data_IF_049216615221
#
_entry.id   IF_049216615221
#
_cell.length_a   1.000
_cell.length_b   1.000
_cell.length_c   1.000
_cell.angle_alpha   90.00
_cell.angle_beta   90.00
_cell.angle_gamma   90.00
#
_symmetry.space_group_name_H-M   'P 1'
#
loop_
_entity.id
_entity.type
_entity.pdbx_description
1 polymer ?
#
# COMPACT_ATOMS: atom_id res chain seq x y z
N UNK A 1 39.32 2.25 -8.04
CA UNK A 1 38.88 1.33 -8.95
C UNK A 1 37.81 0.41 -7.17
N UNK A 2 36.44 0.52 -6.66
CA UNK A 2 35.28 1.27 -7.18
C UNK A 2 34.28 1.64 -6.48
N UNK A 3 33.82 2.51 -6.30
CA UNK A 3 32.44 3.13 -5.09
C UNK A 3 31.87 1.42 -5.28
N UNK A 4 31.80 1.62 -3.17
CA UNK A 4 30.41 0.92 -2.48
C UNK A 4 29.44 2.01 -1.97
N UNK A 5 28.63 2.07 -2.99
CA UNK A 5 27.12 1.61 -2.03
C UNK A 5 26.28 0.37 -2.63
N UNK A 6 25.97 -0.17 -2.26
CA UNK A 6 25.12 -0.70 -2.76
C UNK A 6 23.79 -0.17 -3.66
N UNK A 7 23.54 -0.12 -4.99
CA UNK A 7 22.56 0.30 -5.64
C UNK A 7 21.52 -0.23 -5.24
N UNK A 8 20.72 0.74 -4.42
CA UNK A 8 19.07 0.65 -4.25
C UNK A 8 18.55 0.83 -5.06
N UNK A 9 18.71 1.33 -6.45
CA UNK A 9 18.83 1.11 -7.82
C UNK A 9 17.72 -0.01 -8.23
N UNK A 10 17.74 -1.19 -7.64
CA UNK A 10 16.92 -2.47 -8.08
C UNK A 10 16.47 -2.74 -6.95
N UNK A 11 15.33 -2.12 -6.41
CA UNK A 11 13.81 -2.90 -7.44
C UNK A 11 12.74 -1.68 -6.95
N UNK A 12 12.52 -1.10 -8.12
CA UNK A 12 10.92 -0.48 -8.26
C UNK A 12 10.34 -1.50 -9.48
N UNK A 13 9.89 -2.86 -8.06
CA UNK A 13 8.93 -3.43 -8.58
C UNK A 13 7.88 -2.62 -7.51
N UNK A 14 7.62 -1.25 -7.76
CA UNK A 14 6.55 -0.81 -7.20
C UNK A 14 5.12 -1.15 -7.94
N UNK A 15 4.67 -2.48 -7.43
CA UNK A 15 3.63 -3.26 -8.03
C UNK A 15 2.16 -2.13 -8.11
N UNK A 16 0.78 -2.25 -8.09
CA UNK A 16 -0.08 -1.40 -7.85
C UNK A 16 0.17 -0.54 -7.42
N UNK A 17 0.69 -0.87 -6.06
CA UNK A 17 0.74 0.04 -4.72
C UNK A 17 1.98 1.26 -4.70
N UNK A 18 2.97 0.91 -5.36
CA UNK A 18 4.17 1.72 -6.27
C UNK A 18 4.88 2.11 -4.27
N UNK A 19 5.25 3.59 -3.91
CA UNK A 19 5.42 3.55 -2.72
C UNK A 19 4.84 3.38 -1.78
N UNK A 20 3.26 3.22 -1.49
CA UNK A 20 2.36 2.60 -0.45
C UNK A 20 2.98 1.34 0.12
N UNK A 21 3.76 0.50 -0.61
CA UNK A 21 4.26 -0.61 -0.60
C UNK A 21 5.24 -0.99 0.56
N UNK A 22 5.74 0.13 0.21
CA UNK A 22 7.36 0.30 1.24
C UNK A 22 7.02 0.88 1.93
N UNK A 23 5.82 1.75 2.42
CA UNK A 23 5.63 2.08 3.77
C UNK A 23 4.65 0.95 4.10
N UNK A 24 3.56 0.39 4.14
CA UNK A 24 3.26 -0.97 4.81
C UNK A 24 4.51 -2.05 5.32
N UNK A 25 5.32 -2.00 4.90
CA UNK A 25 6.55 -2.90 4.92
C UNK A 25 7.16 -2.32 5.96
N UNK A 26 7.19 -0.86 6.20
CA UNK A 26 7.90 0.01 7.70
C UNK A 26 7.15 -0.10 8.57
N UNK A 27 6.00 0.27 8.52
CA UNK A 27 4.67 0.53 9.50
C UNK A 27 4.72 -1.02 10.32
N UNK A 28 4.71 -0.62 11.64
CA UNK A 28 4.38 -0.74 12.99
C UNK A 28 3.38 -2.02 13.03
N UNK A 29 2.72 -2.82 13.08
CA UNK A 29 1.75 -4.21 13.04
C UNK A 29 1.55 -4.77 15.06
N UNK A 30 -0.03 -4.94 15.75
CA UNK A 30 -0.99 -4.76 14.21
C UNK A 30 -1.45 -3.39 14.22
N UNK A 31 -2.08 -3.03 13.20
CA UNK A 31 -2.75 -1.81 13.41
C UNK A 31 -4.55 -1.66 12.60
N UNK A 32 -5.23 -0.69 12.98
CA UNK A 32 -6.85 -0.47 12.42
C UNK A 32 -6.41 -0.13 11.15
N UNK A 33 -7.96 -0.35 10.36
CA UNK A 33 -7.87 0.08 8.97
C UNK A 33 -8.26 1.86 9.49
N UNK A 34 -8.75 2.08 10.45
CA UNK A 34 -9.17 3.70 11.11
C UNK A 34 -7.70 4.39 11.13
N UNK A 35 -6.83 3.57 11.49
CA UNK A 35 -5.29 4.61 11.67
C UNK A 35 -4.62 4.53 10.62
N UNK A 36 -5.00 3.26 10.09
CA UNK A 36 -4.24 3.04 8.46
C UNK A 36 -5.06 4.21 7.64
N UNK A 37 -6.22 4.45 7.56
CA UNK A 37 -6.83 5.50 6.41
C UNK A 37 -6.70 7.13 6.98
N UNK A 38 -6.52 7.01 8.62
CA UNK A 38 -5.82 8.01 9.56
C UNK A 38 -4.73 8.64 8.45
N UNK A 39 -3.28 8.03 8.50
CA UNK A 39 -2.23 8.01 8.47
C UNK A 39 -2.00 7.76 7.33
N UNK A 40 -2.62 7.14 6.04
CA UNK A 40 -1.92 7.22 4.64
C UNK A 40 -3.54 7.07 3.85
N UNK A 41 -4.55 7.57 4.38
CA UNK A 41 -5.56 7.94 3.82
C UNK A 41 -5.78 9.11 1.77
N UNK A 42 -4.52 9.54 2.51
CA UNK A 42 -4.32 10.71 1.48
C UNK A 42 -3.61 9.98 0.48
N UNK A 43 -2.93 9.08 0.27
CA UNK A 43 -2.17 8.35 -0.02
C UNK A 43 -2.49 7.50 -1.17
N UNK A 44 -2.17 8.13 -2.40
CA UNK A 44 -2.55 7.91 -3.92
C UNK A 44 -1.55 6.70 -4.43
N UNK A 45 -2.71 5.63 -4.84
CA UNK A 45 -2.43 4.11 -5.91
C UNK A 45 -3.04 4.13 -7.13
N UNK A 46 -1.63 3.71 -7.98
CA UNK A 46 -2.45 3.66 -9.60
C UNK A 46 -3.42 1.90 -9.30
N UNK A 47 -4.31 2.58 -10.32
CA UNK A 47 -5.59 1.42 -10.37
C UNK A 47 -5.96 1.25 -11.67
N UNK A 48 -6.50 -0.08 -12.02
CA UNK A 48 -6.55 -0.16 -13.71
C UNK A 48 -7.41 0.99 -14.27
N UNK A 49 -8.47 1.95 -13.09
CA UNK A 49 -9.35 2.85 -14.00
C UNK A 49 -8.87 4.10 -13.64
N UNK A 50 -7.17 4.18 -13.08
CA UNK A 50 -6.45 5.66 -12.79
C UNK A 50 -6.26 5.40 -11.25
N UNK A 51 -5.96 6.59 -10.74
CA UNK A 51 -5.47 6.84 -9.38
C UNK A 51 -6.44 7.26 -8.79
N UNK A 52 -6.39 6.38 -7.41
CA UNK A 52 -7.56 6.05 -6.51
C UNK A 52 -6.77 6.32 -4.89
N UNK A 53 -7.47 7.58 -4.07
CA UNK A 53 -6.80 7.18 -2.55
C UNK A 53 -6.86 6.40 -1.62
N UNK A 54 -6.37 5.66 -1.07
CA UNK A 54 -6.29 4.77 0.01
C UNK A 54 -7.73 4.40 0.41
N UNK A 55 -7.87 6.21 1.77
CA UNK A 55 -9.14 6.33 2.30
C UNK A 55 -10.64 5.54 0.88
N UNK A 56 -10.36 5.91 -0.11
CA UNK A 56 -11.43 5.36 -1.35
C UNK A 56 -11.47 3.78 -0.84
N UNK A 57 -10.64 3.77 -1.36
CA UNK A 57 -9.93 1.84 -1.65
C UNK A 57 -10.34 1.29 -0.23
N UNK A 58 -9.71 1.60 1.16
CA UNK A 58 -10.10 0.99 1.79
C UNK A 58 -11.55 1.63 2.70
N UNK A 59 -12.42 2.55 2.33
CA UNK A 59 -13.83 3.30 2.81
C UNK A 59 -14.62 1.94 2.51
N UNK A 60 -14.57 0.96 0.93
CA UNK A 60 -15.32 -0.37 1.19
C UNK A 60 -14.87 -1.20 1.87
N UNK A 61 -13.36 -1.30 2.13
CA UNK A 61 -13.36 -2.44 3.16
C UNK A 61 -14.23 -2.74 4.52
N UNK A 62 -14.69 -4.03 5.32
CA UNK A 62 -15.00 -3.71 6.79
C UNK A 62 -13.73 -3.04 7.79
N UNK A 63 -14.57 -2.88 8.68
CA UNK A 63 -12.87 -1.92 9.50
C UNK A 63 -12.27 -3.54 10.68
N UNK A 64 -11.39 -3.14 9.99
CA UNK A 64 -10.85 -4.28 10.49
C UNK A 64 -9.30 -4.38 10.89
N UNK A 65 -8.59 -4.95 11.73
CA UNK A 65 -6.93 -4.61 12.38
C UNK A 65 -5.99 -5.62 11.36
N UNK A 66 -5.44 -5.00 10.84
CA UNK A 66 -4.15 -5.88 10.30
C UNK A 66 -3.02 -5.77 10.87
N UNK A 67 -2.93 -7.22 10.82
CA UNK A 67 -1.53 -7.88 11.76
C UNK A 67 -0.23 -7.94 10.82
N UNK A 68 -0.51 -7.33 9.40
CA UNK A 68 0.92 -7.49 8.22
C UNK A 68 0.51 -6.86 7.54
N UNK A 69 1.73 -6.27 6.18
CA UNK A 69 1.37 -5.16 5.40
C UNK A 69 0.90 -6.18 4.36
N UNK A 70 1.08 -7.73 4.33
CA UNK A 70 0.68 -8.33 3.27
C UNK A 70 -0.86 -8.51 3.20
N UNK A 71 -1.65 -8.04 4.55
CA UNK A 71 -3.06 -8.35 4.24
C UNK A 71 -3.35 -6.89 3.83
N UNK A 72 -2.84 -6.02 4.11
CA UNK A 72 -3.50 -4.44 3.65
C UNK A 72 -3.11 -4.85 2.56
N UNK A 73 -2.44 -4.67 1.69
CA UNK A 73 -1.98 -5.29 0.57
C UNK A 73 -2.75 -5.57 -0.68
N UNK A 74 -3.12 -7.17 0.18
CA UNK A 74 -3.97 -7.84 -0.71
C UNK A 74 -5.70 -7.55 -0.60
N UNK A 75 -6.06 -6.54 0.42
CA UNK A 75 -7.72 -6.10 0.27
C UNK A 75 -7.31 -4.77 -0.73
N UNK A 76 -6.29 -4.12 -0.87
CA UNK A 76 -5.87 -2.91 -1.84
C UNK A 76 -6.09 -3.15 -3.02
N UNK A 77 -5.05 -4.45 -3.18
CA UNK A 77 -5.21 -4.93 -4.68
C UNK A 77 -6.93 -5.44 -5.29
N UNK A 78 -7.52 -6.33 -4.56
CA UNK A 78 -8.10 -7.06 -4.01
C UNK A 78 -9.73 -5.88 -4.44
N UNK A 79 -9.56 -4.87 -3.48
CA UNK A 79 -10.54 -3.82 -4.60
C UNK A 79 -10.25 -3.10 -5.54
N UNK A 80 -8.91 -2.74 -5.90
CA UNK A 80 -8.77 -2.27 -6.82
C UNK A 80 -9.15 -3.13 -8.40
N UNK A 81 -8.61 -4.44 -8.33
CA UNK A 81 -9.16 -5.66 -8.91
C UNK A 81 -10.60 -5.97 -9.22
N UNK A 82 -11.48 -5.21 -8.30
CA UNK A 82 -12.52 -5.95 -8.40
C UNK A 82 -13.55 -4.91 -9.73
N UNK A 83 -13.05 -4.20 -9.64
CA UNK A 83 -13.32 -2.71 -10.85
C UNK A 83 -13.38 -3.75 -12.18
N UNK A 84 -14.42 -4.69 -12.47
CA UNK A 84 -14.60 -4.98 -13.76
C UNK A 84 -16.08 -4.88 -14.49
#
# INVERSE_FOLDING_TARGET
MSDDPLSIEERAQGGELGDFDEILEGQDYPVTLDELVAAYGDYEVESSGGTQSIEEVLNSVDKKTYDSAGEVRNDVLNQLNREK
#
